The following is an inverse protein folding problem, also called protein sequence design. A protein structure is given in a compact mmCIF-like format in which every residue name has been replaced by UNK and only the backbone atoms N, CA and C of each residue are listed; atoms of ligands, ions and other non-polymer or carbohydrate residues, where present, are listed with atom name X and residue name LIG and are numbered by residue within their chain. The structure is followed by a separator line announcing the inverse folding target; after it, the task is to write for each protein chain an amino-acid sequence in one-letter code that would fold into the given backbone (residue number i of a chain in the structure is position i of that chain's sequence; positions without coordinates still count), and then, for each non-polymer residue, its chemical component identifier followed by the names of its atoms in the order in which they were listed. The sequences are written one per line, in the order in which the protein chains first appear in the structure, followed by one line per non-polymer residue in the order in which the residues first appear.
data_IF_973912615661
#
_entry.id   IF_973912615661
#
_cell.length_a   1.000
_cell.length_b   1.000
_cell.length_c   1.000
_cell.angle_alpha   90.00
_cell.angle_beta   90.00
_cell.angle_gamma   90.00
#
_symmetry.space_group_name_H-M   'P 1'
#
loop_
_entity.id
_entity.type
_entity.pdbx_description
1 polymer ?
#
# COMPACT_ATOMS: atom_id res chain seq x y z
N UNK A 1 -26.45 -24.17 -22.16
CA UNK A 1 -26.05 -24.32 -20.58
C UNK A 1 -26.86 -24.28 -19.88
N UNK A 2 -26.82 -24.57 -18.82
CA UNK A 2 -27.53 -24.83 -17.75
C UNK A 2 -27.02 -24.23 -16.52
N UNK A 3 -27.11 -22.79 -16.09
CA UNK A 3 -26.52 -22.29 -15.20
C UNK A 3 -27.52 -22.19 -13.79
N UNK A 4 -27.24 -22.80 -12.88
CA UNK A 4 -27.96 -22.81 -11.53
C UNK A 4 -28.62 -24.24 -11.31
N UNK A 5 -27.65 -24.57 -10.06
CA UNK A 5 -27.88 -26.22 -9.81
C UNK A 5 -28.75 -26.36 -9.58
N UNK A 6 -30.05 -25.08 -8.66
CA UNK A 6 -31.60 -26.01 -8.12
C UNK A 6 -32.38 -25.69 -9.12
N UNK A 7 -32.64 -24.50 -9.78
CA UNK A 7 -33.22 -24.39 -10.84
C UNK A 7 -33.16 -25.45 -11.89
N UNK A 8 -32.70 -26.48 -12.34
CA UNK A 8 -33.03 -27.27 -13.14
C UNK A 8 -33.71 -28.50 -12.78
N UNK A 9 -33.61 -28.90 -10.79
CA UNK A 9 -34.28 -29.99 -10.24
C UNK A 9 -35.68 -30.21 -11.09
N UNK A 10 -36.82 -28.91 -10.81
CA UNK A 10 -37.98 -29.37 -11.58
C UNK A 10 -37.94 -29.75 -12.85
N UNK A 11 -36.79 -29.00 -13.38
CA UNK A 11 -37.48 -29.02 -15.20
C UNK A 11 -36.84 -30.69 -15.28
N UNK A 12 -35.79 -31.17 -14.75
CA UNK A 12 -35.10 -32.47 -14.64
C UNK A 12 -35.80 -33.74 -14.17
N UNK A 13 -37.42 -33.14 -13.17
CA UNK A 13 -38.22 -34.22 -12.98
C UNK A 13 -37.30 -34.91 -11.15
N UNK A 14 -36.57 -34.07 -10.62
CA UNK A 14 -36.05 -34.14 -9.59
C UNK A 14 -36.54 -33.47 -8.20
N UNK A 15 -37.40 -32.62 -8.45
CA UNK A 15 -38.49 -31.90 -7.56
C UNK A 15 -39.60 -31.77 -8.06
N UNK A 16 -40.76 -31.48 -7.47
CA UNK A 16 -41.89 -30.46 -8.00
C UNK A 16 -41.74 -29.14 -7.51
N UNK A 17 -40.83 -28.91 -6.43
CA UNK A 17 -40.80 -27.05 -6.46
C UNK A 17 -39.29 -27.25 -5.39
N UNK A 18 -39.05 -25.77 -5.71
CA UNK A 18 -37.56 -25.27 -5.05
C UNK A 18 -37.49 -24.30 -4.12
N UNK A 19 -36.70 -24.32 -3.21
CA UNK A 19 -36.81 -22.86 -1.73
C UNK A 19 -35.60 -22.06 -2.53
N UNK A 20 -36.41 -20.70 -3.08
CA UNK A 20 -35.08 -19.61 -3.14
C UNK A 20 -35.05 -19.19 -1.85
N UNK A 21 -34.02 -18.72 -1.49
CA UNK A 21 -33.48 -17.61 -0.50
C UNK A 21 -33.43 -16.22 -0.78
N UNK A 22 -33.31 -15.70 -1.72
CA UNK A 22 -33.10 -14.55 -2.27
C UNK A 22 -34.33 -13.92 -2.86
N UNK A 23 -34.52 -12.97 -2.29
CA UNK A 23 -35.69 -11.78 -2.78
C UNK A 23 -36.21 -11.71 -3.98
N UNK A 24 -35.10 -11.32 -4.76
CA UNK A 24 -34.96 -10.62 -6.13
C UNK A 24 -36.35 -11.56 -7.25
N UNK A 25 -36.37 -12.71 -7.57
CA UNK A 25 -37.57 -13.36 -7.89
C UNK A 25 -37.01 -13.87 -9.71
N UNK A 26 -35.45 -12.95 -9.85
CA UNK A 26 -34.80 -12.70 -11.36
C UNK A 26 -34.10 -13.88 -11.65
N UNK A 27 -33.79 -15.36 -10.74
CA UNK A 27 -33.34 -16.36 -11.41
C UNK A 27 -34.50 -17.49 -11.64
N UNK A 28 -35.61 -17.42 -10.92
CA UNK A 28 -36.95 -17.93 -10.91
C UNK A 28 -37.13 -17.98 -12.25
N UNK A 29 -37.32 -16.99 -12.69
CA UNK A 29 -37.62 -16.10 -13.76
C UNK A 29 -37.22 -16.64 -15.07
N UNK A 30 -36.00 -15.94 -15.08
CA UNK A 30 -35.05 -16.82 -15.94
C UNK A 30 -34.77 -17.91 -15.92
N UNK A 31 -35.50 -19.17 -15.42
CA UNK A 31 -35.52 -20.55 -15.72
C UNK A 31 -36.99 -20.76 -15.84
N UNK A 32 -37.79 -19.86 -15.90
CA UNK A 32 -39.20 -20.42 -16.05
C UNK A 32 -39.71 -20.67 -14.95
N UNK A 33 -39.53 -20.49 -13.55
CA UNK A 33 -40.24 -21.01 -12.96
C UNK A 33 -40.86 -19.46 -12.24
N UNK A 34 -41.96 -19.50 -11.54
CA UNK A 34 -42.58 -18.78 -10.33
C UNK A 34 -43.12 -19.07 -9.30
N UNK A 35 -43.13 -18.13 -8.71
CA UNK A 35 -43.23 -17.89 -6.91
C UNK A 35 -44.30 -18.40 -6.83
N UNK A 36 -44.53 -19.60 -5.74
CA UNK A 36 -46.32 -19.99 -5.56
C UNK A 36 -46.63 -20.00 -4.10
N UNK A 37 -45.51 -20.05 -3.29
CA UNK A 37 -45.88 -19.46 -1.98
C UNK A 37 -44.76 -19.07 -0.94
N UNK A 38 -44.79 -18.14 -0.25
CA UNK A 38 -43.79 -17.91 0.41
C UNK A 38 -44.01 -18.94 2.09
N UNK A 39 -42.59 -19.43 2.40
CA UNK A 39 -42.69 -20.53 3.30
C UNK A 39 -42.10 -19.95 4.77
N UNK A 40 -41.25 -19.09 4.39
CA UNK A 40 -40.55 -18.68 5.61
C UNK A 40 -40.28 -17.51 5.34
N UNK A 41 -39.92 -15.95 6.10
CA UNK A 41 -39.24 -14.98 5.78
C UNK A 41 -38.06 -14.86 6.89
N UNK A 42 -37.04 -15.35 6.22
CA UNK A 42 -35.30 -14.73 7.05
C UNK A 42 -34.76 -13.29 6.78
N UNK A 43 -34.63 -13.15 8.08
CA UNK A 43 -34.07 -11.28 8.50
C UNK A 43 -32.84 -11.72 8.86
N UNK A 44 -31.72 -11.50 8.90
CA UNK A 44 -30.88 -10.69 9.44
C UNK A 44 -30.99 -9.78 10.89
N UNK A 45 -30.88 -10.10 11.96
CA UNK A 45 -31.44 -9.30 13.19
C UNK A 45 -29.87 -9.12 13.77
N UNK A 46 -29.96 -7.58 14.41
CA UNK A 46 -28.91 -7.16 15.60
C UNK A 46 -29.43 -7.47 17.05
N UNK A 47 -29.08 -8.52 17.61
CA UNK A 47 -29.50 -8.84 18.95
C UNK A 47 -28.97 -7.84 19.93
N UNK A 48 -29.90 -7.04 21.09
CA UNK A 48 -29.08 -6.22 22.02
C UNK A 48 -29.41 -6.68 23.21
N UNK A 49 -28.95 -7.57 24.31
CA UNK A 49 -28.68 -7.85 26.04
C UNK A 49 -29.94 -6.74 26.15
N UNK A 50 -30.93 -6.97 26.64
CA UNK A 50 -31.87 -6.34 27.38
C UNK A 50 -31.30 -5.89 28.91
N UNK A 51 -31.28 -4.98 29.77
CA UNK A 51 -30.99 -4.64 30.98
C UNK A 51 -29.51 -3.37 30.98
N UNK A 52 -29.24 -3.66 32.06
CA UNK A 52 -28.30 -2.21 31.95
C UNK A 52 -26.93 -2.41 31.20
N UNK A 53 -26.73 -1.73 30.35
CA UNK A 53 -25.17 -2.10 29.70
C UNK A 53 -24.28 -0.74 30.39
N UNK A 54 -22.98 -1.24 30.89
CA UNK A 54 -22.32 -0.03 31.28
C UNK A 54 -21.89 1.18 29.79
N UNK A 55 -21.71 2.64 30.36
CA UNK A 55 -21.67 3.35 29.02
C UNK A 55 -20.94 3.36 28.25
N UNK A 56 -19.24 2.63 28.79
CA UNK A 56 -18.53 2.26 27.28
C UNK A 56 -19.17 1.69 26.64
N UNK A 57 -19.86 0.53 26.91
CA UNK A 57 -20.40 -0.58 25.91
C UNK A 57 -21.12 0.38 24.75
N UNK A 58 -22.09 1.22 25.64
CA UNK A 58 -23.53 1.58 24.97
C UNK A 58 -22.33 2.62 23.89
N UNK A 59 -21.49 3.18 24.03
CA UNK A 59 -20.80 3.92 23.50
C UNK A 59 -20.23 3.50 22.18
N UNK A 60 -19.68 1.87 22.29
CA UNK A 60 -18.88 1.32 21.23
C UNK A 60 -19.87 0.65 20.31
N UNK A 61 -21.10 0.47 21.24
CA UNK A 61 -22.59 -0.06 20.35
C UNK A 61 -23.10 0.95 19.55
N UNK A 62 -22.82 2.38 19.84
CA UNK A 62 -23.65 3.39 19.20
C UNK A 62 -23.14 3.82 17.88
N UNK A 63 -21.68 3.43 18.46
CA UNK A 63 -20.61 3.47 17.18
C UNK A 63 -20.62 2.71 15.97
N UNK A 64 -20.54 1.38 16.48
CA UNK A 64 -21.01 0.00 15.03
C UNK A 64 -22.10 0.53 14.92
N UNK A 65 -23.13 0.88 15.08
CA UNK A 65 -24.84 0.76 14.93
C UNK A 65 -24.38 1.98 13.48
N UNK A 66 -23.72 3.40 13.84
CA UNK A 66 -23.88 4.29 13.00
C UNK A 66 -23.10 3.94 11.66
N UNK A 67 -22.06 2.91 11.86
CA UNK A 67 -21.24 2.39 11.01
C UNK A 67 -22.15 1.68 10.24
N UNK A 68 -22.68 0.33 10.78
CA UNK A 68 -23.66 -0.30 10.33
C UNK A 68 -24.70 0.08 9.60
N UNK A 69 -25.45 1.08 9.71
CA UNK A 69 -26.63 1.59 9.73
C UNK A 69 -26.04 2.73 8.46
N UNK A 70 -24.81 3.33 8.23
CA UNK A 70 -24.03 3.93 6.90
C UNK A 70 -23.81 2.83 6.05
N UNK A 71 -23.22 1.87 6.06
CA UNK A 71 -22.86 0.66 4.83
C UNK A 71 -23.58 0.49 4.02
N UNK A 72 -24.85 0.17 5.10
CA UNK A 72 -26.80 -0.41 4.29
C UNK A 72 -26.77 0.68 3.36
N UNK A 73 -26.97 1.98 4.10
CA UNK A 73 -27.53 3.30 2.95
C UNK A 73 -26.66 3.51 2.25
N UNK A 74 -25.14 3.17 2.11
CA UNK A 74 -24.18 3.04 1.30
C UNK A 74 -24.64 1.85 -0.19
N UNK A 75 -24.90 1.11 0.34
CA UNK A 75 -24.72 -0.07 -0.47
C UNK A 75 -26.44 0.17 -1.60
N UNK A 76 -27.00 0.60 -0.61
CA UNK A 76 -28.34 1.00 -1.75
C UNK A 76 -28.60 2.20 -2.39
N UNK A 77 -27.36 2.94 -1.80
CA UNK A 77 -27.03 4.28 -3.00
C UNK A 77 -26.55 4.11 -3.84
N UNK A 78 -26.72 4.97 -4.44
CA UNK A 78 -25.86 4.96 -6.34
C UNK A 78 -25.75 6.53 -6.35
N UNK A 79 -24.37 6.80 -6.36
CA UNK A 79 -23.81 7.96 -6.95
C UNK A 79 -24.30 8.43 -8.62
N UNK A 80 -24.93 9.20 -8.91
CA UNK A 80 -25.08 9.63 -10.04
C UNK A 80 -24.80 11.08 -10.73
N UNK A 81 -24.31 11.19 -11.37
CA UNK A 81 -23.70 12.15 -12.31
C UNK A 81 -24.41 12.62 -13.50
N UNK A 82 -24.89 13.73 -13.96
CA UNK A 82 -25.50 13.78 -15.47
C UNK A 82 -25.45 15.29 -15.45
N UNK A 83 -25.83 14.97 -16.85
CA UNK A 83 -25.77 17.31 -17.41
C UNK A 83 -27.52 17.21 -17.43
N UNK A 84 -28.31 18.29 -17.07
CA UNK A 84 -29.24 18.66 -17.15
C UNK A 84 -29.52 20.16 -17.70
N UNK A 85 -30.50 20.22 -18.05
CA UNK A 85 -31.07 21.49 -19.33
C UNK A 85 -31.01 22.51 -17.62
N UNK A 86 -30.80 23.91 -17.84
CA UNK A 86 -30.74 24.73 -16.69
C UNK A 86 -32.39 25.25 -16.63
N UNK A 87 -32.58 24.91 -17.68
CA UNK A 87 -34.29 26.11 -17.76
C UNK A 87 -35.10 24.34 -17.15
N UNK A 88 -34.89 23.49 -16.89
CA UNK A 88 -35.54 22.15 -16.53
C UNK A 88 -34.74 21.75 -15.06
N UNK A 89 -33.45 22.02 -14.11
CA UNK A 89 -33.41 21.88 -13.45
C UNK A 89 -33.97 21.66 -12.25
N UNK A 90 -34.69 22.13 -11.48
CA UNK A 90 -35.88 22.38 -10.62
C UNK A 90 -36.67 20.80 -10.86
N UNK A 91 -37.20 20.56 -12.22
CA UNK A 91 -37.69 19.13 -12.46
C UNK A 91 -37.26 17.83 -12.74
N UNK A 92 -35.71 17.96 -12.48
CA UNK A 92 -34.78 17.03 -12.57
C UNK A 92 -34.44 16.75 -11.04
N UNK A 93 -34.39 17.94 -10.43
CA UNK A 93 -34.15 18.03 -8.94
C UNK A 93 -35.11 17.60 -8.04
N UNK A 94 -36.50 18.02 -8.69
CA UNK A 94 -37.96 16.99 -7.75
C UNK A 94 -37.72 15.42 -8.30
N UNK A 95 -37.62 15.25 -9.61
CA UNK A 95 -37.53 13.80 -9.79
C UNK A 95 -36.39 12.90 -9.25
N UNK A 96 -35.64 13.65 -9.05
CA UNK A 96 -34.50 12.71 -8.13
C UNK A 96 -34.31 13.10 -6.50
N UNK A 97 -35.15 13.01 -5.57
CA UNK A 97 -34.94 13.07 -4.51
C UNK A 97 -34.17 12.77 -3.69
N UNK A 98 -32.91 12.52 -4.14
CA UNK A 98 -31.71 12.46 -3.16
C UNK A 98 -31.73 12.60 -1.53
N UNK A 99 -30.66 12.25 -1.32
CA UNK A 99 -30.52 12.33 0.29
C UNK A 99 -30.05 13.63 0.53
N UNK A 100 -29.60 14.35 -0.42
CA UNK A 100 -29.61 15.86 -0.08
C UNK A 100 -29.82 16.99 -1.57
N UNK A 101 -30.25 18.15 -1.78
CA UNK A 101 -29.87 19.02 -2.73
C UNK A 101 -28.76 18.51 -3.56
N UNK A 102 -28.54 18.16 -4.87
CA UNK A 102 -27.61 17.79 -5.69
C UNK A 102 -26.87 19.29 -6.04
N UNK A 103 -25.33 18.70 -6.02
CA UNK A 103 -24.34 19.65 -6.02
C UNK A 103 -24.32 20.59 -7.52
N UNK A 104 -24.28 21.38 -8.46
CA UNK A 104 -24.55 21.76 -9.63
C UNK A 104 -23.20 22.78 -9.94
N UNK A 105 -22.47 22.29 -11.44
CA UNK A 105 -21.49 22.97 -11.54
C UNK A 105 -21.57 23.36 -12.85
N UNK A 106 -20.68 24.82 -13.42
CA UNK A 106 -21.19 24.98 -14.77
C UNK A 106 -20.39 23.83 -15.86
N UNK A 107 -20.52 23.94 -16.90
CA UNK A 107 -20.06 23.41 -18.21
C UNK A 107 -19.00 24.40 -18.74
N UNK A 108 -18.26 23.88 -19.19
CA UNK A 108 -17.48 24.48 -20.28
C UNK A 108 -17.51 24.82 -21.14
N UNK A 109 -17.64 26.21 -21.78
CA UNK A 109 -18.46 26.28 -23.21
C UNK A 109 -19.71 26.38 -23.39
N UNK A 110 -21.09 25.56 -22.58
CA UNK A 110 -22.37 25.75 -22.52
C UNK A 110 -23.54 26.06 -21.42
N UNK A 111 -23.76 26.93 -21.58
CA UNK A 111 -24.41 27.73 -20.85
C UNK A 111 -25.76 27.33 -20.40
N UNK A 112 -26.12 26.70 -21.64
CA UNK A 112 -27.55 25.59 -21.70
C UNK A 112 -27.73 24.72 -20.41
N UNK A 113 -27.07 24.17 -20.07
CA UNK A 113 -26.42 22.56 -19.52
C UNK A 113 -25.66 23.09 -18.24
N UNK A 114 -25.80 22.31 -17.21
CA UNK A 114 -25.12 22.07 -15.65
C UNK A 114 -24.74 20.19 -15.47
N UNK A 115 -23.68 20.09 -15.10
CA UNK A 115 -22.88 19.11 -13.93
C UNK A 115 -23.92 18.77 -12.87
N UNK A 116 -24.78 17.52 -12.99
CA UNK A 116 -25.30 17.65 -11.24
C UNK A 116 -25.07 16.61 -10.87
N UNK A 117 -24.27 16.37 -9.38
CA UNK A 117 -24.27 15.38 -8.75
C UNK A 117 -24.91 14.86 -7.92
N UNK A 118 -25.37 14.27 -7.35
CA UNK A 118 -26.05 13.64 -6.23
C UNK A 118 -25.61 11.99 -5.89
N UNK A 119 -26.43 11.73 -4.43
CA UNK A 119 -26.36 10.33 -4.36
C UNK A 119 -28.15 10.01 -3.75
N UNK A 120 -28.61 9.40 -4.81
CA UNK A 120 -30.20 8.43 -4.92
C UNK A 120 -30.12 6.89 -4.35
N UNK A 121 -31.41 6.51 -4.08
CA UNK A 121 -31.54 4.86 -4.19
C UNK A 121 -31.57 4.66 -5.14
N UNK A 122 -30.74 2.82 -5.47
CA UNK A 122 -30.91 2.65 -6.83
C UNK A 122 -32.73 2.14 -7.27
N UNK A 123 -33.16 1.87 -6.91
CA UNK A 123 -35.18 1.94 -6.98
C UNK A 123 -34.93 3.21 -7.77
N UNK A 124 -35.27 3.99 -7.10
CA UNK A 124 -35.38 6.08 -7.40
C UNK A 124 -35.16 5.83 -8.92
N UNK A 125 -33.79 5.91 -9.11
CA UNK A 125 -33.28 6.39 -10.24
C UNK A 125 -33.47 5.46 -11.27
N UNK A 126 -33.44 4.47 -11.06
CA UNK A 126 -34.34 3.36 -12.60
C UNK A 126 -35.92 3.37 -12.83
N UNK A 127 -36.36 3.72 -11.51
CA UNK A 127 -37.56 4.33 -11.93
C UNK A 127 -38.55 5.86 -12.48
N UNK A 128 -37.29 6.62 -12.14
CA UNK A 128 -37.01 8.13 -12.79
C UNK A 128 -35.63 8.03 -14.21
N UNK A 129 -35.44 7.14 -14.60
CA UNK A 129 -34.59 7.29 -15.77
C UNK A 129 -35.21 7.91 -16.78
N UNK A 130 -36.42 7.07 -17.61
CA UNK A 130 -36.86 7.71 -18.35
C UNK A 130 -37.52 8.64 -18.59
N UNK A 131 -38.16 9.23 -17.29
CA UNK A 131 -38.65 10.63 -17.34
C UNK A 131 -37.36 11.67 -16.98
N UNK A 132 -35.78 11.32 -17.09
CA UNK A 132 -34.98 12.12 -16.54
C UNK A 132 -34.60 12.84 -18.43
N UNK A 133 -34.59 11.81 -19.26
CA UNK A 133 -34.18 11.35 -20.61
C UNK A 133 -35.77 12.23 -21.04
N UNK A 134 -36.48 12.23 -21.07
CA UNK A 134 -37.35 13.21 -21.61
C UNK A 134 -37.85 14.55 -21.05
N UNK A 135 -36.97 14.94 -19.78
CA UNK A 135 -36.43 16.07 -19.47
C UNK A 135 -34.94 16.44 -20.04
N UNK A 136 -35.12 16.43 -21.05
CA UNK A 136 -33.45 16.22 -21.88
C UNK A 136 -31.98 16.09 -21.10
N UNK A 137 -31.91 15.75 -19.73
CA UNK A 137 -31.16 14.90 -19.01
C UNK A 137 -29.80 13.99 -20.32
N UNK A 138 -28.33 14.18 -19.86
CA UNK A 138 -27.99 13.48 -20.86
C UNK A 138 -26.88 13.36 -19.57
N UNK A 139 -25.44 12.19 -20.83
CA UNK A 139 -24.53 12.07 -19.82
C UNK A 139 -24.80 11.78 -18.29
N UNK A 140 -25.47 10.64 -18.43
CA UNK A 140 -25.94 10.18 -17.22
C UNK A 140 -24.57 8.54 -16.66
N UNK A 141 -24.26 9.25 -15.53
CA UNK A 141 -23.35 7.84 -15.32
C UNK A 141 -23.46 7.73 -13.60
N UNK A 142 -23.79 6.41 -13.36
CA UNK A 142 -24.61 5.69 -12.06
C UNK A 142 -23.27 4.77 -11.82
N UNK A 143 -22.68 5.50 -10.50
CA UNK A 143 -21.26 4.41 -9.93
C UNK A 143 -21.79 3.99 -8.79
N UNK A 144 -22.16 2.52 -8.13
CA UNK A 144 -22.03 2.38 -6.47
C UNK A 144 -21.37 3.23 -5.84
N UNK A 145 -21.41 3.35 -4.49
CA UNK A 145 -20.49 3.93 -4.15
C UNK A 145 -19.16 3.56 -3.25
N UNK A 146 -19.41 1.86 -2.98
CA UNK A 146 -18.55 1.25 -2.81
C UNK A 146 -16.98 1.20 -3.65
N UNK A 147 -17.76 1.39 -5.05
CA UNK A 147 -16.44 1.83 -6.17
C UNK A 147 -15.65 2.65 -6.16
N UNK A 148 -16.37 3.54 -5.81
CA UNK A 148 -15.34 4.93 -5.34
C UNK A 148 -14.52 4.34 -4.45
N UNK A 149 -14.68 4.13 -3.29
CA UNK A 149 -13.53 3.53 -2.78
C UNK A 149 -12.33 2.61 -3.23
N UNK A 150 -13.18 1.08 -4.26
CA UNK A 150 -12.24 0.38 -4.78
C UNK A 150 -11.40 0.70 -5.64
N UNK A 151 -11.73 1.49 -6.29
CA UNK A 151 -10.19 2.30 -7.13
C UNK A 151 -9.32 3.13 -6.38
N UNK A 152 -9.21 3.46 -5.68
CA UNK A 152 -8.05 3.89 -4.59
C UNK A 152 -7.67 2.81 -3.43
N UNK A 153 -8.10 1.42 -3.36
CA UNK A 153 -7.60 0.51 -2.90
C UNK A 153 -6.63 0.14 -3.24
N UNK A 154 -5.88 -0.43 -2.19
CA UNK A 154 -4.49 -0.68 -2.44
C UNK A 154 -4.18 -2.02 -2.67
N UNK A 155 -3.67 -3.16 -3.53
CA UNK A 155 -3.50 -4.19 -3.76
C UNK A 155 -3.59 -5.11 -2.54
N UNK A 156 -4.46 -5.74 -1.89
CA UNK A 156 -4.33 -6.69 -0.78
C UNK A 156 -2.72 -7.40 -0.83
N UNK A 157 -1.82 -7.76 -0.24
CA UNK A 157 -0.90 -8.06 -0.27
C UNK A 157 -1.72 -9.50 0.84
N UNK A 158 -2.01 -10.69 0.71
CA UNK A 158 -2.40 -11.86 0.58
C UNK A 158 -1.00 -12.13 1.50
N UNK A 159 -0.80 -11.71 3.19
CA UNK A 159 0.68 -12.06 3.91
C UNK A 159 -0.39 -13.77 4.17
N UNK A 160 0.90 -15.01 3.57
CA UNK A 160 0.58 -16.37 3.90
C UNK A 160 0.96 -16.21 5.34
N UNK A 161 0.19 -17.14 6.14
CA UNK A 161 0.61 -17.54 7.04
C UNK A 161 1.88 -18.28 7.74
N UNK A 162 2.08 -19.22 6.20
CA UNK A 162 2.99 -19.76 6.06
C UNK A 162 4.63 -18.58 6.16
N UNK A 163 4.73 -17.87 5.46
CA UNK A 163 5.61 -16.64 5.60
C UNK A 163 5.86 -16.47 6.86
N UNK A 164 4.69 -15.85 7.91
CA UNK A 164 4.99 -15.88 9.25
C UNK A 164 5.67 -16.64 9.82
N UNK A 165 5.33 -17.73 10.08
CA UNK A 165 5.91 -18.71 10.47
C UNK A 165 7.39 -18.81 10.13
N UNK A 166 7.33 -19.10 9.01
CA UNK A 166 9.01 -19.57 8.22
C UNK A 166 9.96 -18.38 8.62
N UNK A 167 9.57 -16.99 9.01
CA UNK A 167 10.63 -15.72 9.33
C UNK A 167 10.57 -16.21 10.97
N UNK A 168 9.48 -16.31 11.86
CA UNK A 168 9.50 -17.00 13.02
C UNK A 168 10.56 -17.33 13.63
N UNK A 169 10.43 -18.71 12.91
CA UNK A 169 11.49 -19.74 13.03
C UNK A 169 13.16 -19.47 12.52
N UNK A 170 13.41 -18.67 11.65
CA UNK A 170 14.68 -17.92 10.81
C UNK A 170 14.76 -17.40 12.44
N UNK A 171 13.99 -16.08 12.62
CA UNK A 171 14.54 -15.58 13.65
C UNK A 171 15.04 -15.67 14.75
N UNK A 172 14.55 -16.98 15.40
CA UNK A 172 14.48 -18.05 16.86
C UNK A 172 15.62 -18.79 16.51
N UNK A 173 16.22 -19.28 15.14
CA UNK A 173 17.39 -19.49 14.99
C UNK A 173 18.39 -18.87 15.09
N UNK A 174 18.13 -17.76 14.90
CA UNK A 174 19.46 -16.99 14.83
C UNK A 174 19.74 -16.08 16.03
N UNK A 175 19.02 -15.86 16.67
CA UNK A 175 18.57 -15.95 18.14
C UNK A 175 19.78 -16.64 19.29
N UNK A 176 19.20 -18.19 18.54
CA UNK A 176 19.39 -19.19 19.76
C UNK A 176 20.73 -19.75 19.11
N UNK A 177 21.13 -19.58 17.89
CA UNK A 177 22.48 -20.51 17.30
C UNK A 177 23.48 -19.11 16.67
N UNK A 178 22.84 -18.30 16.31
CA UNK A 178 23.92 -17.33 15.81
C UNK A 178 24.27 -17.71 14.35
N UNK A 179 25.52 -17.25 14.06
CA UNK A 179 26.58 -17.51 13.09
C UNK A 179 26.07 -19.17 12.43
N UNK A 180 25.96 -20.08 13.24
CA UNK A 180 25.54 -21.37 12.62
C UNK A 180 24.35 -21.21 11.56
N UNK A 181 23.43 -20.98 12.59
CA UNK A 181 22.13 -20.37 11.78
C UNK A 181 21.98 -19.37 10.34
N UNK A 182 23.55 -18.35 10.11
CA UNK A 182 23.16 -18.01 9.34
C UNK A 182 24.17 -18.66 8.14
N UNK A 183 25.24 -19.14 8.61
CA UNK A 183 25.61 -20.34 7.48
C UNK A 183 24.67 -21.06 7.08
N UNK A 184 23.88 -21.84 8.13
CA UNK A 184 22.58 -23.19 7.84
C UNK A 184 21.64 -22.21 6.20
N UNK A 185 21.36 -21.10 6.95
CA UNK A 185 20.21 -20.55 5.92
C UNK A 185 21.03 -19.72 4.44
N UNK A 186 22.43 -19.25 4.82
CA UNK A 186 23.15 -19.12 3.73
C UNK A 186 23.41 -20.16 2.65
N UNK A 187 23.68 -21.37 2.77
CA UNK A 187 23.51 -22.70 1.77
C UNK A 187 22.52 -23.11 1.50
N UNK A 188 20.86 -22.60 2.31
CA UNK A 188 19.46 -23.00 1.79
C UNK A 188 19.16 -22.47 1.11
N UNK A 189 19.12 -21.05 1.25
CA UNK A 189 18.76 -20.18 0.13
C UNK A 189 19.10 -19.68 -0.79
N UNK A 190 20.52 -18.75 -0.29
CA UNK A 190 21.42 -18.18 -1.18
C UNK A 190 22.31 -19.47 -2.12
N UNK A 191 22.38 -20.69 -1.91
CA UNK A 191 23.49 -21.55 -2.08
C UNK A 191 24.40 -21.02 -2.40
N UNK A 192 25.09 -20.72 -1.38
CA UNK A 192 26.66 -19.90 -1.24
C UNK A 192 26.85 -20.28 0.41
N UNK A 193 27.96 -21.13 0.18
CA UNK A 193 29.01 -21.72 1.29
C UNK A 193 29.80 -20.77 1.87
N UNK A 194 29.57 -19.74 2.96
CA UNK A 194 30.46 -18.46 3.75
C UNK A 194 31.21 -18.97 4.64
N UNK A 195 32.22 -19.11 4.36
CA UNK A 195 33.05 -19.07 6.06
C UNK A 195 33.54 -17.94 6.62
N UNK A 196 33.30 -16.69 5.93
CA UNK A 196 33.38 -15.47 6.52
C UNK A 196 32.70 -14.57 5.74
N UNK A 197 31.37 -14.01 6.76
CA UNK A 197 30.31 -13.33 6.18
C UNK A 197 30.62 -11.60 6.16
N UNK A 198 32.09 -11.22 6.85
CA UNK A 198 32.57 -10.17 6.69
C UNK A 198 33.60 -10.04 5.54
N UNK A 199 32.88 -9.14 4.23
CA UNK A 199 33.63 -8.62 3.48
C UNK A 199 34.94 -8.12 3.53
N UNK A 200 36.11 -8.59 3.24
CA UNK A 200 37.54 -7.93 3.09
C UNK A 200 37.62 -6.37 2.88
N UNK A 201 38.29 -5.50 3.09
CA UNK A 201 38.70 -4.36 3.07
C UNK A 201 39.15 -4.15 1.50
N UNK A 202 40.00 -5.32 1.18
CA UNK A 202 40.75 -5.99 -0.02
C UNK A 202 39.66 -5.56 -0.94
N UNK A 203 38.60 -6.65 -0.85
CA UNK A 203 37.33 -7.13 -2.10
C UNK A 203 36.94 -5.37 -2.23
N UNK A 204 36.53 -5.28 -1.04
CA UNK A 204 35.87 -3.57 -1.04
C UNK A 204 37.05 -2.39 -2.10
N UNK A 205 37.75 -2.24 -1.64
CA UNK A 205 38.72 -1.19 -2.76
C UNK A 205 38.96 -1.88 -4.08
N UNK A 206 39.36 -3.00 -4.14
CA UNK A 206 39.19 -3.75 -5.64
C UNK A 206 37.96 -3.67 -6.23
N UNK A 207 36.63 -3.32 -5.78
CA UNK A 207 35.54 -3.34 -6.43
C UNK A 207 35.47 -2.09 -7.30
N UNK A 208 36.18 -0.82 -7.18
CA UNK A 208 36.33 0.15 -8.05
C UNK A 208 37.32 -0.07 -9.25
N UNK A 209 37.80 -1.18 -9.42
CA UNK A 209 38.75 -1.12 -10.84
C UNK A 209 37.63 -2.18 -11.71
N UNK A 210 36.75 -2.76 -11.41
CA UNK A 210 35.64 -3.56 -12.05
C UNK A 210 34.90 -2.74 -12.59
N UNK A 211 34.33 -1.04 -12.42
CA UNK A 211 33.37 -0.04 -12.20
C UNK A 211 33.75 0.35 -13.83
N UNK A 212 33.22 0.86 -14.78
CA UNK A 212 33.62 1.65 -15.65
C UNK A 212 33.42 3.34 -14.72
N UNK A 213 34.71 4.31 -15.71
CA UNK A 213 34.64 5.68 -15.30
C UNK A 213 33.56 6.66 -15.26
N UNK A 214 32.67 6.13 -16.19
CA UNK A 214 31.33 6.67 -16.08
C UNK A 214 30.63 6.22 -15.27
N UNK A 215 30.52 4.89 -14.99
CA UNK A 215 29.71 5.38 -14.02
C UNK A 215 30.16 5.27 -11.92
N UNK A 216 31.30 5.31 -12.07
CA UNK A 216 32.40 5.78 -10.99
C UNK A 216 31.47 7.25 -10.55
N UNK A 217 31.85 8.29 -11.77
CA UNK A 217 31.62 9.92 -12.12
C UNK A 217 29.91 9.83 -11.82
N UNK A 218 29.07 9.23 -12.37
CA UNK A 218 27.50 9.08 -12.05
C UNK A 218 26.90 8.80 -10.41
N UNK A 219 28.39 8.06 -9.44
CA UNK A 219 27.50 8.13 -8.18
C UNK A 219 28.33 9.04 -7.52
N UNK A 220 29.25 9.41 -8.05
CA UNK A 220 30.11 10.46 -7.51
C UNK A 220 29.14 11.68 -7.39
N UNK A 221 28.39 12.20 -8.64
CA UNK A 221 27.40 13.04 -8.46
C UNK A 221 25.84 12.44 -7.91
N UNK A 222 25.94 11.48 -8.01
CA UNK A 222 24.40 11.33 -6.81
C UNK A 222 24.62 11.40 -5.53
N UNK A 223 26.19 11.00 -5.18
CA UNK A 223 26.39 10.95 -3.55
C UNK A 223 26.23 12.97 -3.19
N UNK A 224 26.93 13.70 -3.87
CA UNK A 224 26.95 14.92 -3.64
C UNK A 224 25.81 15.68 -3.74
N UNK A 225 24.76 15.11 -4.44
CA UNK A 225 23.42 15.72 -4.11
C UNK A 225 23.24 15.35 -3.40
N UNK A 226 23.02 13.93 -2.90
CA UNK A 226 22.03 13.59 -1.80
C UNK A 226 22.55 14.47 -0.56
N UNK A 227 23.84 14.02 -0.03
CA UNK A 227 24.56 14.82 0.69
C UNK A 227 23.93 16.26 0.82
N UNK A 228 24.11 17.03 0.05
CA UNK A 228 24.26 18.04 -0.03
C UNK A 228 22.41 18.61 0.44
N UNK A 229 21.24 17.73 0.38
CA UNK A 229 20.07 17.98 0.32
C UNK A 229 19.88 17.41 2.27
N UNK A 230 20.51 15.90 2.21
CA UNK A 230 20.23 15.95 3.81
C UNK A 230 21.23 16.78 4.48
N UNK A 231 22.09 17.47 4.41
CA UNK A 231 22.68 18.76 5.20
C UNK A 231 21.93 19.40 5.72
N UNK A 232 21.11 20.02 4.57
CA UNK A 232 20.39 21.32 4.51
C UNK A 232 18.97 20.75 5.64
N UNK A 233 18.65 19.81 5.80
CA UNK A 233 17.87 19.11 6.73
C UNK A 233 18.15 19.29 8.23
N UNK A 234 19.44 19.74 8.29
CA UNK A 234 19.92 19.48 10.06
C UNK A 234 18.78 20.26 10.77
N UNK A 235 17.85 19.98 11.06
CA UNK A 235 17.26 20.68 12.29
C UNK A 235 18.15 21.42 13.07
N UNK A 236 17.73 23.01 13.28
CA UNK A 236 18.28 24.01 14.66
C UNK A 236 18.13 23.51 16.01
N UNK A 237 18.90 23.51 16.76
CA UNK A 237 18.87 23.55 18.07
C UNK A 237 17.23 24.66 18.72
N UNK A 238 16.98 23.40 19.43
CA UNK A 238 15.89 24.72 19.97
C UNK A 238 16.41 24.86 21.49
N UNK A 239 16.84 26.16 21.84
CA UNK A 239 16.84 26.22 23.46
C UNK A 239 15.88 27.78 24.01
N UNK A 240 15.05 27.61 25.04
CA UNK A 240 14.34 28.59 25.17
C UNK A 240 14.41 28.81 26.85
N UNK A 241 14.38 29.98 27.41
CA UNK A 241 13.59 30.30 28.72
C UNK A 241 12.42 30.19 28.37
N UNK A 242 11.75 29.79 29.29
CA UNK A 242 9.95 29.82 28.96
C UNK A 242 9.37 30.46 30.26
N UNK A 243 10.04 29.94 31.19
CA UNK A 243 9.71 31.85 32.32
C UNK A 243 11.43 31.69 32.70
N UNK A 244 11.59 32.88 33.83
CA UNK A 244 12.45 32.79 34.85
C UNK A 244 13.17 31.64 35.51
N UNK A 245 14.25 31.28 35.17
CA UNK A 245 14.89 30.06 35.82
C UNK A 245 14.72 28.45 34.94
N UNK A 246 13.50 28.60 33.96
CA UNK A 246 12.68 27.53 33.14
C UNK A 246 13.78 27.49 31.83
N UNK A 247 14.67 26.97 31.99
CA UNK A 247 15.21 26.29 30.60
C UNK A 247 15.22 25.07 29.83
N UNK A 248 14.13 25.15 28.83
CA UNK A 248 13.93 24.34 28.17
C UNK A 248 14.78 24.03 26.60
N UNK A 249 15.55 22.81 26.39
CA UNK A 249 16.29 22.49 25.09
C UNK A 249 15.59 20.81 24.59
N UNK A 250 15.77 21.61 23.15
CA UNK A 250 15.98 19.95 22.41
C UNK A 250 17.13 19.90 21.45
N UNK A 251 17.30 18.95 22.08
CA UNK A 251 19.06 18.15 21.38
C UNK A 251 18.69 16.95 20.91
N UNK A 252 19.33 17.03 19.46
CA UNK A 252 19.44 15.62 18.57
C UNK A 252 20.67 14.85 18.75
N UNK A 253 20.54 13.38 18.95
CA UNK A 253 21.58 12.65 19.44
C UNK A 253 21.44 11.61 18.18
N UNK A 254 23.00 11.31 17.63
CA UNK A 254 22.39 10.06 16.55
C UNK A 254 22.75 8.73 17.30
N UNK A 255 21.98 7.97 16.45
CA UNK A 255 21.91 6.38 17.26
C UNK A 255 23.48 6.08 17.27
N UNK A 256 23.54 5.40 18.02
CA UNK A 256 25.35 4.13 18.12
C UNK A 256 25.68 3.43 17.10
N UNK A 257 24.19 2.52 16.36
CA UNK A 257 24.58 1.75 15.47
C UNK A 257 23.31 1.84 14.42
N UNK A 258 23.66 1.35 13.30
CA UNK A 258 22.31 1.53 12.67
C UNK A 258 22.70 0.31 11.28
N UNK A 259 22.14 -0.50 10.98
CA UNK A 259 21.55 -1.41 9.88
C UNK A 259 21.26 -1.69 8.54
N UNK A 260 22.05 -1.35 7.54
CA UNK A 260 21.62 -1.29 6.16
C UNK A 260 21.11 -2.88 5.43
N UNK A 261 20.06 -3.03 4.97
CA UNK A 261 19.45 -3.88 4.34
C UNK A 261 19.72 -3.57 2.94
N UNK A 262 20.34 -4.19 1.88
CA UNK A 262 20.00 -3.81 0.84
C UNK A 262 20.29 -5.35 -0.25
N UNK A 263 18.77 -5.51 -1.22
CA UNK A 263 18.31 -6.43 -1.35
C UNK A 263 19.60 -6.69 -2.67
N UNK A 264 19.45 -8.07 -3.24
CA UNK A 264 20.17 -8.47 -4.41
C UNK A 264 19.01 -8.95 -5.56
N UNK A 265 19.03 -8.94 -6.26
CA UNK A 265 17.95 -8.97 -7.40
C UNK A 265 18.00 -9.68 -8.56
N UNK A 266 17.48 -9.26 -9.68
CA UNK A 266 17.33 -9.12 -11.23
C UNK A 266 18.69 -7.90 -11.23
N UNK A 267 18.46 -7.05 -10.66
CA UNK A 267 18.99 -5.93 -10.75
C UNK A 267 20.05 -5.51 -9.62
N UNK A 268 20.97 -5.31 -9.07
CA UNK A 268 21.66 -4.48 -7.79
C UNK A 268 21.40 -3.03 -7.58
N UNK A 269 20.61 -3.05 -6.48
CA UNK A 269 20.12 -1.70 -6.13
C UNK A 269 21.19 -0.97 -5.29
N UNK A 270 22.45 -0.38 -5.88
CA UNK A 270 23.19 0.17 -5.33
C UNK A 270 22.52 1.29 -4.90
N UNK A 271 21.78 2.44 -5.45
CA UNK A 271 21.35 3.83 -5.22
C UNK A 271 20.84 3.78 -3.73
N UNK A 272 20.45 2.50 -3.40
CA UNK A 272 19.76 2.22 -1.71
C UNK A 272 20.86 2.57 -0.68
N UNK A 273 22.31 2.14 -1.26
CA UNK A 273 23.13 2.42 -0.13
C UNK A 273 23.58 3.41 -0.10
N UNK A 274 23.83 4.59 -0.95
CA UNK A 274 23.78 5.71 -1.08
C UNK A 274 22.57 6.53 -0.06
N UNK A 275 21.52 6.27 -0.51
CA UNK A 275 19.89 6.79 0.03
C UNK A 275 20.05 6.22 1.71
N UNK A 276 20.70 5.47 2.14
CA UNK A 276 21.14 5.24 3.60
C UNK A 276 22.12 5.50 3.99
N UNK A 277 23.69 4.97 3.76
CA UNK A 277 24.74 5.43 4.58
C UNK A 277 25.18 7.25 4.07
N UNK A 278 24.36 7.87 3.51
CA UNK A 278 24.92 8.96 3.44
C UNK A 278 24.05 10.17 4.54
N UNK A 279 22.85 10.11 4.93
CA UNK A 279 22.05 10.49 5.67
C UNK A 279 22.45 10.05 7.36
N UNK A 280 22.94 8.59 7.24
CA UNK A 280 23.61 8.31 8.63
C UNK A 280 25.00 8.53 8.95
N UNK A 281 25.77 9.06 8.18
CA UNK A 281 27.03 9.56 8.19
C UNK A 281 26.90 10.88 8.31
N UNK A 282 25.82 11.83 8.03
CA UNK A 282 25.31 13.00 8.36
C UNK A 282 25.13 13.43 9.23
N UNK A 283 23.85 12.17 10.17
CA UNK A 283 23.91 12.17 11.48
C UNK A 283 24.57 12.27 12.47
N UNK A 284 25.87 11.34 12.19
CA UNK A 284 26.79 11.06 13.00
C UNK A 284 26.87 9.83 13.87
N UNK A 285 25.89 8.83 13.04
CA UNK A 285 25.92 7.26 13.59
C UNK A 285 27.01 6.63 13.69
N UNK A 286 27.75 6.22 14.76
CA UNK A 286 29.18 5.91 15.21
C UNK A 286 29.25 4.37 14.16
N UNK A 287 28.53 3.52 14.35
CA UNK A 287 28.46 2.40 13.17
C UNK A 287 27.37 2.25 12.43
N UNK A 288 27.96 1.72 10.97
CA UNK A 288 26.99 1.48 9.85
C UNK A 288 27.05 0.27 9.49
N UNK A 289 26.36 -0.87 9.55
CA UNK A 289 26.64 -1.84 9.45
C UNK A 289 26.27 -2.30 7.84
N UNK A 290 26.11 -2.86 6.76
CA UNK A 290 25.78 -3.17 5.33
C UNK A 290 25.43 -4.68 5.66
N UNK A 291 24.61 -5.34 5.29
CA UNK A 291 23.66 -6.69 4.79
C UNK A 291 23.29 -6.73 3.46
N UNK A 292 23.92 -7.30 2.29
CA UNK A 292 23.23 -7.94 1.33
C UNK A 292 23.37 -9.31 1.20
N UNK A 293 22.46 -9.86 0.21
CA UNK A 293 22.91 -11.15 0.30
C UNK A 293 23.99 -11.54 -0.79
N UNK A 294 24.49 -12.79 -0.89
CA UNK A 294 25.74 -13.54 -1.24
C UNK A 294 25.47 -13.59 -2.66
N UNK A 295 26.49 -13.78 -3.49
CA UNK A 295 27.71 -12.91 -3.72
C UNK A 295 27.50 -11.04 -3.59
N UNK A 296 27.87 -10.35 -2.99
CA UNK A 296 27.77 -9.63 -3.05
C UNK A 296 28.21 -8.24 -4.73
N UNK A 297 27.89 -7.80 -5.26
CA UNK A 297 28.14 -7.12 -6.76
C UNK A 297 29.12 -6.13 -6.10
N UNK A 298 29.87 -5.64 -7.42
CA UNK A 298 30.92 -4.50 -7.12
C UNK A 298 30.34 -3.22 -7.14
N UNK A 299 28.90 -3.19 -7.70
CA UNK A 299 28.48 -1.86 -7.81
C UNK A 299 28.00 -1.42 -5.99
N UNK A 300 27.37 -2.51 -5.07
CA UNK A 300 27.04 -2.28 -4.04
C UNK A 300 28.15 -1.84 -2.80
N UNK A 301 29.32 -2.63 -3.42
CA UNK A 301 30.77 -2.57 -2.70
C UNK A 301 31.07 -1.50 -3.14
N UNK A 302 31.26 -0.62 -4.08
CA UNK A 302 32.14 0.22 -4.42
C UNK A 302 30.59 1.44 -3.60
N UNK A 303 29.49 1.43 -3.89
CA UNK A 303 28.91 2.57 -3.56
C UNK A 303 28.85 2.35 -1.80
N UNK A 304 28.90 1.45 -1.17
CA UNK A 304 29.50 1.52 0.37
C UNK A 304 30.78 1.59 0.55
N UNK A 305 31.85 1.52 -0.28
CA UNK A 305 33.33 2.06 0.07
C UNK A 305 32.99 3.91 -0.04
N UNK A 306 32.28 4.35 -1.51
CA UNK A 306 32.27 5.71 -1.59
C UNK A 306 31.48 6.20 -0.18
N UNK A 307 30.80 5.80 0.33
CA UNK A 307 29.99 6.07 1.76
C UNK A 307 30.95 5.95 2.90
N UNK A 308 32.12 4.94 3.14
CA UNK A 308 32.84 4.80 4.13
C UNK A 308 32.16 3.92 5.23
N UNK A 309 31.90 3.22 4.00
CA UNK A 309 30.74 2.07 5.50
C UNK A 309 32.28 1.06 5.31
N UNK A 310 32.58 0.02 6.51
CA UNK A 310 33.69 -0.45 6.35
C UNK A 310 33.07 -1.85 6.96
N UNK A 311 32.11 -2.40 8.04
CA UNK A 311 31.48 -3.47 7.87
C UNK A 311 30.19 -3.59 7.05
N UNK A 312 30.64 -5.00 6.10
CA UNK A 312 30.06 -5.27 4.88
C UNK A 312 29.95 -6.78 4.84
N UNK A 313 28.82 -7.50 5.37
CA UNK A 313 28.41 -8.58 5.39
C UNK A 313 27.83 -9.81 4.63
N UNK A 314 27.69 -10.57 3.47
CA UNK A 314 27.33 -11.25 3.40
C UNK A 314 26.05 -12.26 3.24
N UNK A 315 25.22 -11.60 3.48
CA UNK A 315 24.19 -12.25 4.27
C UNK A 315 23.14 -11.53 3.41
N UNK A 316 21.58 -12.35 3.17
CA UNK A 316 20.23 -11.59 2.92
C UNK A 316 19.20 -12.17 3.35
N UNK A 317 18.07 -11.67 3.18
CA UNK A 317 16.93 -12.63 3.75
C UNK A 317 16.42 -11.78 5.25
N UNK A 318 15.41 -12.89 5.64
CA UNK A 318 15.12 -12.51 7.31
C UNK A 318 15.99 -13.01 8.21
N UNK A 319 17.19 -13.64 7.85
CA UNK A 319 18.08 -13.93 8.77
C UNK A 319 18.79 -13.17 9.10
N UNK A 320 19.35 -11.90 7.69
CA UNK A 320 19.89 -10.53 7.63
C UNK A 320 19.74 -9.63 8.94
N UNK A 321 17.87 -10.05 8.60
CA UNK A 321 17.45 -8.94 9.60
C UNK A 321 17.36 -8.79 11.41
N UNK A 322 16.75 -10.54 11.17
CA UNK A 322 17.44 -11.06 12.87
C UNK A 322 18.86 -10.96 13.06
N UNK A 323 19.98 -10.88 12.37
CA UNK A 323 21.44 -11.01 12.54
C UNK A 323 21.47 -9.37 12.90
N UNK A 324 21.38 -8.52 12.54
CA UNK A 324 21.39 -7.28 12.75
C UNK A 324 20.47 -6.52 14.28
N UNK A 325 18.84 -7.18 14.34
CA UNK A 325 18.30 -7.33 15.20
C UNK A 325 19.13 -7.38 16.81
N UNK A 326 19.26 -8.76 16.41
CA UNK A 326 19.57 -9.47 17.60
C UNK A 326 21.21 -9.58 17.89
N UNK A 327 21.93 -9.60 16.77
CA UNK A 327 23.44 -9.67 16.75
C UNK A 327 23.93 -11.13 16.39
N UNK A 328 24.70 -11.72 15.98
CA UNK A 328 25.92 -12.51 16.90
C UNK A 328 27.37 -13.19 16.85
N UNK A 329 27.81 -13.99 17.11
CA UNK A 329 29.26 -13.72 17.25
C UNK A 329 29.89 -12.83 15.86
N UNK A 330 29.35 -12.94 14.64
CA UNK A 330 30.11 -12.27 13.54
C UNK A 330 29.81 -10.31 13.42
N UNK A 331 28.32 -10.24 13.97
CA UNK A 331 27.43 -9.36 13.65
C UNK A 331 27.27 -8.70 14.69
N UNK A 332 27.51 -7.30 15.02
CA UNK A 332 26.61 -6.45 16.31
C UNK A 332 25.44 -5.95 15.91
N UNK A 333 24.62 -6.40 17.17
CA UNK A 333 23.02 -5.54 17.10
C UNK A 333 23.39 -4.22 16.80
N UNK A 334 22.45 -3.58 16.25
CA UNK A 334 21.70 -2.44 15.83
C UNK A 334 20.97 -1.65 16.48
N UNK A 335 21.18 -0.38 16.62
CA UNK A 335 20.06 0.06 17.26
C UNK A 335 18.36 0.33 16.60
N UNK A 336 18.34 0.47 14.91
CA UNK A 336 17.81 0.73 13.88
C UNK A 336 18.02 0.10 12.55
N UNK A 337 16.99 -0.65 11.77
CA UNK A 337 17.51 -1.24 10.70
C UNK A 337 16.57 -0.51 9.67
N UNK A 338 17.45 -0.44 8.39
CA UNK A 338 17.22 0.80 7.20
C UNK A 338 17.19 -0.59 6.26
N UNK A 339 16.24 -0.38 5.19
CA UNK A 339 16.39 -0.60 3.41
C UNK A 339 14.77 -1.05 3.51
N UNK A 340 14.31 -1.59 2.33
CA UNK A 340 13.44 -2.53 1.62
C UNK A 340 13.84 -3.71 1.39
N UNK A 341 12.98 -4.83 1.17
CA UNK A 341 13.26 -6.18 1.00
C UNK A 341 11.82 -6.62 0.52
N UNK A 342 12.23 -8.01 0.04
CA UNK A 342 10.77 -8.91 -0.47
C UNK A 342 10.43 -8.98 1.38
N UNK A 343 8.98 -9.91 0.55
CA UNK A 343 7.81 -10.16 1.48
C UNK A 343 8.44 -10.76 3.09
N UNK A 344 9.35 -11.80 3.27
CA UNK A 344 10.11 -12.17 4.32
C UNK A 344 11.59 -11.19 4.99
N UNK A 345 11.82 -10.24 4.15
CA UNK A 345 12.50 -8.94 5.04
C UNK A 345 11.54 -7.95 5.41
N UNK A 346 10.92 -7.79 5.54
CA UNK A 346 9.34 -6.96 5.45
C UNK A 346 8.90 -7.70 6.82
N UNK A 347 8.48 -9.57 6.51
CA UNK A 347 7.79 -9.71 8.08
C UNK A 347 9.06 -9.73 8.99
N UNK A 348 10.42 -10.36 8.63
CA UNK A 348 11.23 -9.89 9.18
C UNK A 348 11.52 -8.99 10.27
N UNK A 349 11.36 -7.45 9.34
CA UNK A 349 11.27 -6.12 10.52
C UNK A 349 10.42 -6.03 10.62
N UNK A 350 8.67 -6.71 10.74
CA UNK A 350 7.89 -6.13 11.35
C UNK A 350 7.87 -7.17 12.95
N UNK A 351 8.10 -8.48 12.93
CA UNK A 351 8.62 -9.11 14.07
C UNK A 351 9.74 -8.52 14.71
N UNK A 352 10.79 -8.21 14.39
CA UNK A 352 11.68 -7.83 15.50
C UNK A 352 11.69 -6.41 15.88
N UNK A 353 10.27 -5.61 15.09
CA UNK A 353 10.28 -4.04 15.86
C UNK A 353 9.10 -4.28 16.62
N UNK A 354 8.78 -5.58 16.21
CA UNK A 354 7.07 -5.95 17.98
C UNK A 354 7.59 -6.49 18.98
N UNK A 355 9.22 -6.72 19.04
CA UNK A 355 9.62 -7.26 20.31
C UNK A 355 10.28 -5.43 20.83
N UNK A 356 10.30 -5.83 22.32
CA UNK A 356 10.45 -5.19 22.83
C UNK A 356 12.01 -4.77 23.83
N UNK A 357 12.98 -3.73 23.40
CA UNK A 357 14.36 -3.36 23.24
C UNK A 357 15.00 -4.43 22.64
N UNK A 358 14.54 -4.78 21.15
CA UNK A 358 15.42 -5.04 20.32
C UNK A 358 16.06 -4.04 19.33
N UNK A 359 15.44 -4.01 17.87
CA UNK A 359 15.68 -2.81 17.16
C UNK A 359 14.56 -2.67 16.30
N UNK A 360 14.78 -0.42 16.27
CA UNK A 360 13.82 -0.35 15.37
C UNK A 360 13.63 -0.45 14.42
N UNK A 361 12.45 -0.34 13.49
CA UNK A 361 13.13 0.19 11.62
C UNK A 361 12.01 1.23 11.24
N UNK A 362 12.71 1.43 9.87
CA UNK A 362 12.20 2.56 9.53
C UNK A 362 11.21 2.76 9.03
N UNK A 363 10.56 1.83 8.17
CA UNK A 363 8.84 1.64 7.98
C UNK A 363 8.86 0.05 7.00
N UNK A 364 7.68 -0.05 7.15
CA UNK A 364 7.42 -1.33 6.23
C UNK A 364 7.19 -0.90 5.12
N UNK A 365 7.17 -1.46 4.23
CA UNK A 365 7.86 -1.28 2.97
C UNK A 365 6.40 -2.42 2.10
N UNK A 366 5.88 -1.37 1.82
CA UNK A 366 4.66 -2.24 0.11
C UNK A 366 4.97 -2.21 -0.42
N UNK A 367 4.18 -2.34 -2.01
CA UNK A 367 4.34 -2.25 -2.86
C UNK A 367 4.62 -0.76 -3.39
N UNK A 368 5.41 -0.61 -4.75
CA UNK A 368 5.57 0.99 -4.84
C UNK A 368 4.72 1.46 -5.68
N UNK A 369 4.25 2.53 -5.38
CA UNK A 369 3.10 3.53 -6.48
C UNK A 369 3.86 4.91 -6.88
N UNK A 370 3.05 5.03 -8.26
CA UNK A 370 3.22 6.49 -8.98
C UNK A 370 1.77 6.66 -8.98
N UNK A 371 1.87 8.37 -8.79
CA UNK A 371 0.83 8.97 -9.56
C UNK A 371 0.90 10.08 -10.43
N UNK A 372 0.71 9.83 -11.55
CA UNK A 372 0.82 11.08 -12.52
C UNK A 372 -0.26 11.86 -12.41
N UNK A 373 -0.09 13.32 -12.16
CA UNK A 373 -1.35 14.20 -12.34
C UNK A 373 -0.95 14.98 -14.13
N UNK A 374 -1.71 14.94 -14.97
CA UNK A 374 -1.59 15.47 -16.44
C UNK A 374 -2.44 16.60 -16.77
N UNK A 375 -2.85 17.74 -17.03
CA UNK A 375 -3.59 18.54 -17.88
C UNK A 375 -3.09 18.45 -19.26
N UNK A 376 -4.25 19.31 -20.19
CA UNK A 376 -3.69 18.62 -21.49
C UNK A 376 -2.93 19.17 -22.57
N UNK A 377 -1.96 20.09 -21.70
CA UNK A 377 -0.60 20.30 -22.15
C UNK A 377 0.62 19.21 -21.74
N UNK A 378 0.42 18.34 -21.13
CA UNK A 378 1.37 17.27 -20.81
C UNK A 378 1.64 16.65 -22.02
N UNK A 379 2.90 16.02 -22.37
CA UNK A 379 3.60 15.54 -23.33
C UNK A 379 3.18 13.68 -22.78
N UNK A 380 2.66 12.77 -23.56
CA UNK A 380 2.26 11.32 -23.16
C UNK A 380 3.37 10.46 -23.31
N UNK A 381 4.24 11.36 -24.05
CA UNK A 381 5.43 9.96 -23.99
C UNK A 381 6.21 10.35 -22.79
N UNK A 382 6.60 11.53 -22.18
CA UNK A 382 6.89 11.55 -20.81
C UNK A 382 6.15 11.09 -19.62
N UNK A 383 4.43 10.84 -19.88
CA UNK A 383 3.72 9.91 -18.83
C UNK A 383 3.68 8.97 -18.64
N UNK A 384 3.77 8.24 -19.96
CA UNK A 384 3.98 7.12 -20.25
C UNK A 384 5.52 6.60 -20.22
N UNK A 385 6.29 6.90 -20.06
CA UNK A 385 7.61 6.90 -19.36
C UNK A 385 7.81 6.67 -17.98
N UNK A 386 7.55 7.61 -17.24
CA UNK A 386 7.10 7.60 -16.00
C UNK A 386 6.65 6.51 -15.31
N UNK A 387 5.18 6.25 -15.93
CA UNK A 387 4.45 5.11 -15.53
C UNK A 387 4.89 3.94 -15.32
N UNK A 388 5.65 4.07 -17.02
CA UNK A 388 6.54 2.52 -17.14
C UNK A 388 7.55 2.25 -16.44
N UNK A 389 8.39 3.30 -15.60
CA UNK A 389 9.52 3.14 -14.73
C UNK A 389 9.38 2.92 -13.82
N UNK A 390 7.95 3.19 -13.04
CA UNK A 390 7.08 2.38 -11.72
C UNK A 390 6.69 1.12 -11.77
N UNK A 391 6.08 0.48 -13.13
CA UNK A 391 5.86 -0.45 -13.15
C UNK A 391 7.17 -1.77 -13.46
N UNK A 392 7.83 -0.95 -14.01
CA UNK A 392 9.06 -2.27 -14.02
C UNK A 392 9.56 -2.45 -12.58
N UNK A 393 9.36 -1.75 -11.72
CA UNK A 393 9.94 -2.43 -10.23
C UNK A 393 9.49 -3.61 -9.48
N UNK A 394 8.13 -4.17 -9.93
CA UNK A 394 7.71 -4.95 -10.16
C UNK A 394 6.16 -5.49 -10.23
N UNK A 395 5.78 -6.61 -10.29
CA UNK A 395 3.88 -6.90 -10.44
C UNK A 395 3.11 -6.43 -9.37
N UNK A 396 3.72 -6.08 -8.27
CA UNK A 396 2.76 -5.25 -7.35
C UNK A 396 3.00 -3.95 -7.58
N UNK A 397 3.36 -3.53 -8.02
CA UNK A 397 3.21 -2.04 -8.41
C UNK A 397 2.11 -1.59 -9.06
N UNK A 398 1.63 -0.09 -8.50
CA UNK A 398 0.72 0.47 -8.64
C UNK A 398 1.13 2.00 -9.53
N UNK A 399 0.73 2.32 -11.04
CA UNK A 399 0.55 3.26 -11.28
C UNK A 399 -1.00 3.50 -11.88
N UNK A 400 -0.98 5.26 -11.43
CA UNK A 400 -2.18 5.83 -11.67
C UNK A 400 -2.36 6.84 -12.92
N UNK A 401 -2.85 7.50 -13.80
CA UNK A 401 -2.60 8.60 -14.66
C UNK A 401 -4.42 8.88 -13.27
N UNK A 402 -4.09 10.53 -13.22
CA UNK A 402 -5.54 11.56 -13.09
C UNK A 402 -4.81 12.61 -13.77
N UNK A 403 -6.48 12.81 -15.23
CA UNK A 403 -6.43 13.85 -16.32
C UNK A 403 -7.58 14.15 -16.16
N UNK A 404 -7.66 15.32 -16.26
CA UNK A 404 -9.31 15.97 -16.68
C UNK A 404 -9.36 15.72 -18.56
N UNK A 405 -8.52 15.34 -19.05
CA UNK A 405 -8.33 15.42 -20.71
C UNK A 405 -8.67 14.59 -21.14
N UNK A 406 -9.33 13.56 -22.05
CA UNK A 406 -9.75 12.28 -22.42
C UNK A 406 -9.15 11.60 -23.04
N UNK A 407 -8.53 12.72 -24.32
CA UNK A 407 -7.56 12.46 -25.14
C UNK A 407 -6.54 12.05 -25.05
N UNK A 408 -5.89 12.91 -23.99
CA UNK A 408 -4.71 12.94 -23.53
C UNK A 408 -4.63 11.32 -22.28
N UNK A 409 -5.48 10.79 -22.03
CA UNK A 409 -5.42 9.72 -21.51
C UNK A 409 -5.62 8.37 -22.25
N UNK A 410 -6.36 8.38 -23.44
CA UNK A 410 -5.94 7.63 -24.62
C UNK A 410 -4.46 7.72 -25.66
N UNK A 411 -4.21 8.58 -25.54
CA UNK A 411 -2.61 9.09 -25.89
C UNK A 411 -1.38 8.43 -25.15
#
# INVERSE_FOLDING_TARGET
MLNGSVEVAPRAGLADAICDLVSTGATLEANGLREVQVVYHSRACLICKTGNINDIKKEVINKLMTRIKGVIKARESKYIMLHAPVNKLEEVICLLRGAERPTVLKLAGDNNRVAMHMVSSETLFWETMEKLKALGASSILVLPIEKMMEILSRPVLKESDVIKKTVKKIIEDVKHLGDEALKKYSILFDKFDINQFQVSQETIFSSSFALSKKLKDAILIAKKNIQSFHKAQIPLSIDIETQTGVRCQQIYLPLNSVGIYVPSGTAPLFSTVLMLAIPAKIAGCKEIILCSPPPIGNKILYAAHVCGIKKIFQIGGAQAIAALAFGTQSISKVDKIFGPGNAYVTEAKLQVSSIFNVSEIDMLAGPSELLVIADATANPDFIASDLLSQAEHGESSQVILLTPCIQLSQQ
#
